data_IF_477705346436
#
_entry.id   IF_477705346436
#
_cell.length_a   1.000
_cell.length_b   1.000
_cell.length_c   1.000
_cell.angle_alpha   90.00
_cell.angle_beta   90.00
_cell.angle_gamma   90.00
#
_symmetry.space_group_name_H-M   'P 1'
#
loop_
_entity.id
_entity.type
_entity.pdbx_description
1 polymer ?
#
# COMPACT_ATOMS: atom_id res chain seq x y z
N UNK A 1 0.51 -28.49 8.18
CA UNK A 1 0.99 -27.31 7.09
C UNK A 1 1.03 -26.34 8.29
N UNK A 2 1.96 -25.77 7.87
CA UNK A 2 2.77 -24.03 8.49
C UNK A 2 1.18 -23.11 8.09
N UNK A 3 0.53 -22.42 8.59
CA UNK A 3 -0.48 -21.70 8.32
C UNK A 3 0.14 -20.72 7.58
N UNK A 4 -0.02 -20.63 6.20
CA UNK A 4 0.90 -19.31 5.51
C UNK A 4 0.18 -18.30 6.01
N UNK A 5 0.54 -17.06 6.29
CA UNK A 5 0.46 -15.76 6.69
C UNK A 5 0.24 -15.04 5.33
N UNK A 6 -0.72 -14.32 5.47
CA UNK A 6 -0.56 -13.44 4.27
C UNK A 6 -0.26 -12.20 4.78
N UNK A 7 0.74 -10.99 3.87
CA UNK A 7 1.28 -10.05 4.71
C UNK A 7 0.81 -8.91 3.20
N UNK A 8 0.22 -8.03 4.66
CA UNK A 8 -0.46 -7.06 3.81
C UNK A 8 0.38 -5.67 3.86
N UNK A 9 0.87 -4.72 3.18
CA UNK A 9 1.88 -3.52 3.52
C UNK A 9 1.07 -2.36 3.40
N UNK A 10 0.47 -1.18 4.37
CA UNK A 10 -0.38 -0.14 4.33
C UNK A 10 0.98 0.64 3.63
N UNK A 11 0.71 0.93 2.13
CA UNK A 11 2.03 2.25 2.46
C UNK A 11 1.94 3.90 2.54
N UNK A 12 2.56 4.37 3.67
CA UNK A 12 2.18 6.12 3.90
C UNK A 12 0.96 6.33 4.62
N UNK A 13 0.35 5.86 5.41
CA UNK A 13 -1.08 5.80 5.79
C UNK A 13 -1.11 7.44 6.73
N UNK A 14 -0.29 7.69 7.26
CA UNK A 14 0.12 9.06 7.40
C UNK A 14 -0.11 9.93 6.09
N UNK A 15 0.77 9.98 5.14
CA UNK A 15 0.11 10.76 4.02
C UNK A 15 -1.11 10.38 2.80
N UNK A 16 -1.21 8.95 3.13
CA UNK A 16 -2.37 8.07 1.84
C UNK A 16 -3.45 7.52 2.69
N UNK A 17 -4.24 8.30 3.75
CA UNK A 17 -4.93 7.53 4.41
C UNK A 17 -5.64 9.00 5.23
N UNK A 18 -6.48 9.95 4.81
CA UNK A 18 -6.80 11.04 5.30
C UNK A 18 -8.35 10.81 4.77
N UNK A 19 -8.92 10.01 4.33
CA UNK A 19 -10.23 9.23 3.75
C UNK A 19 -10.67 8.48 4.12
N UNK A 20 -10.09 8.05 5.23
CA UNK A 20 -10.06 6.88 6.28
C UNK A 20 -10.16 5.57 5.43
N UNK A 21 -9.17 5.60 4.21
CA UNK A 21 -8.36 4.59 3.69
C UNK A 21 -7.49 2.89 4.55
N UNK A 22 -7.32 3.39 5.73
CA UNK A 22 -6.96 2.19 6.80
C UNK A 22 -7.85 1.58 6.90
N UNK A 23 -9.39 1.80 6.46
CA UNK A 23 -10.61 0.84 6.58
C UNK A 23 -10.65 0.06 5.29
N UNK A 24 -9.78 -0.08 4.21
CA UNK A 24 -9.72 -0.94 3.42
C UNK A 24 -8.89 -2.04 3.98
N UNK A 25 -7.79 -2.06 4.74
CA UNK A 25 -6.95 -2.77 5.50
C UNK A 25 -7.92 -3.53 6.40
N UNK A 26 -8.21 -2.67 7.32
CA UNK A 26 -9.27 -3.62 8.13
C UNK A 26 -10.08 -4.77 7.54
N UNK A 27 -11.06 -4.17 6.47
CA UNK A 27 -11.97 -4.95 5.57
C UNK A 27 -11.18 -6.34 5.40
N UNK A 28 -10.57 -5.88 4.58
CA UNK A 28 -9.35 -6.77 4.16
C UNK A 28 -8.64 -8.09 5.31
N UNK A 29 -8.15 -7.92 6.09
CA UNK A 29 -8.06 -8.33 7.55
C UNK A 29 -9.51 -9.21 8.09
N UNK A 30 -10.51 -8.42 7.71
CA UNK A 30 -11.41 -9.15 8.37
C UNK A 30 -12.28 -10.15 7.48
N UNK A 31 -12.10 -9.90 6.31
CA UNK A 31 -12.42 -10.64 4.92
C UNK A 31 -11.50 -11.91 5.38
N UNK A 32 -10.36 -11.88 5.44
CA UNK A 32 -9.41 -13.20 4.85
C UNK A 32 -9.83 -14.17 7.09
N UNK A 33 -10.30 -13.64 7.87
CA UNK A 33 -10.45 -13.71 9.05
C UNK A 33 -11.89 -15.11 8.55
N UNK A 34 -12.62 -14.55 8.01
CA UNK A 34 -13.74 -15.23 7.95
C UNK A 34 -13.75 -16.26 7.07
N UNK A 35 -12.26 -16.42 6.26
CA UNK A 35 -11.81 -17.57 5.42
C UNK A 35 -10.64 -18.48 5.96
N UNK A 36 -10.41 -18.23 7.33
CA UNK A 36 -9.19 -18.81 8.18
C UNK A 36 -7.94 -18.85 7.28
N UNK A 37 -7.43 -17.31 7.15
CA UNK A 37 -6.67 -16.73 6.72
C UNK A 37 -5.83 -15.77 7.04
N UNK A 38 -4.81 -16.35 7.90
CA UNK A 38 -4.16 -15.55 8.86
C UNK A 38 -3.47 -14.05 8.42
N UNK A 39 -3.66 -13.06 9.04
CA UNK A 39 -3.05 -11.74 8.02
C UNK A 39 -2.05 -10.96 9.09
N UNK A 40 -0.74 -10.78 8.61
CA UNK A 40 -0.12 -9.86 8.83
C UNK A 40 0.09 -8.75 8.38
N UNK A 41 -0.13 -7.26 9.36
CA UNK A 41 -0.39 -6.31 8.40
C UNK A 41 0.99 -5.06 8.80
N UNK A 42 1.92 -4.62 8.25
CA UNK A 42 2.98 -3.71 8.45
C UNK A 42 2.64 -2.64 7.61
N UNK A 43 2.61 -1.15 8.30
CA UNK A 43 2.78 0.18 7.73
C UNK A 43 3.59 0.53 7.54
N UNK A 44 4.22 0.97 6.48
CA UNK A 44 5.44 1.76 5.96
C UNK A 44 5.08 3.36 6.31
N UNK A 45 6.02 3.93 6.79
CA UNK A 45 6.10 5.43 7.08
C UNK A 45 7.37 6.04 6.11
N UNK A 46 6.68 7.29 5.54
CA UNK A 46 7.62 7.52 4.60
C UNK A 46 9.51 7.79 4.52
N UNK A 47 10.59 7.55 4.28
CA UNK A 47 11.53 7.96 4.85
C UNK A 47 11.91 6.08 4.90
N UNK A 48 11.32 5.16 5.54
CA UNK A 48 11.20 4.05 5.46
C UNK A 48 11.21 2.60 4.58
N UNK A 49 12.20 1.90 4.19
CA UNK A 49 11.98 1.33 2.84
C UNK A 49 10.70 0.70 2.71
N UNK A 50 10.48 0.51 1.90
CA UNK A 50 8.85 -0.57 1.19
C UNK A 50 9.87 -1.61 1.18
N UNK A 51 8.88 -3.02 2.29
CA UNK A 51 8.98 -3.89 2.51
C UNK A 51 8.89 -4.46 0.60
N UNK A 52 10.12 -5.51 0.37
CA UNK A 52 9.37 -6.23 -1.30
C UNK A 52 8.83 -7.20 -1.38
N UNK A 53 8.92 -8.04 -0.10
CA UNK A 53 8.49 -9.72 0.12
C UNK A 53 6.76 -10.09 0.30
N UNK A 54 5.92 -8.61 0.79
CA UNK A 54 4.65 -9.12 1.08
C UNK A 54 4.02 -9.29 -0.44
N UNK A 55 2.59 -9.53 -0.03
CA UNK A 55 1.63 -10.52 -0.75
C UNK A 55 0.80 -9.36 -1.42
N UNK A 56 0.34 -8.24 -0.87
CA UNK A 56 -0.56 -7.57 -0.73
C UNK A 56 -0.13 -5.98 -0.29
N UNK A 57 -0.03 -4.91 -1.07
CA UNK A 57 0.21 -3.23 -0.94
C UNK A 57 -1.37 -2.34 -0.97
N UNK A 58 -1.26 -2.10 -0.06
CA UNK A 58 -2.40 -0.82 0.08
C UNK A 58 -1.95 0.75 0.05
N UNK A 59 -2.46 1.24 -1.27
CA UNK A 59 -2.20 2.69 -1.47
C UNK A 59 -3.18 3.71 -1.26
N UNK A 60 -3.63 4.11 -0.08
CA UNK A 60 -5.06 5.59 -0.12
C UNK A 60 -4.81 6.43 -0.74
N UNK A 61 -6.19 7.37 -0.23
CA UNK A 61 -6.10 8.85 -1.13
C UNK A 61 -4.98 9.52 0.00
N UNK A 62 -4.73 10.64 -0.83
CA UNK A 62 -4.27 12.01 -0.35
C UNK A 62 -4.62 13.21 -0.61
N UNK A 63 -4.47 14.27 -0.31
CA UNK A 63 -4.11 15.07 -0.94
C UNK A 63 -3.17 15.87 -1.81
N UNK A 64 -2.78 16.86 -2.45
CA UNK A 64 -1.98 17.41 -3.62
C UNK A 64 -0.47 16.78 -3.27
N UNK A 65 -0.36 17.68 -2.03
CA UNK A 65 1.17 17.85 -1.23
C UNK A 65 1.91 16.54 -1.13
N UNK A 66 0.64 15.41 -0.26
CA UNK A 66 0.86 14.53 0.39
C UNK A 66 1.00 13.84 -0.87
N UNK A 67 0.57 13.88 -2.08
CA UNK A 67 0.05 12.83 -3.39
C UNK A 67 1.74 13.11 -3.71
N UNK A 68 2.29 13.96 -3.94
CA UNK A 68 3.16 14.65 -4.62
C UNK A 68 4.94 14.20 -3.47
N UNK A 69 4.70 14.38 -2.94
CA UNK A 69 5.56 14.02 -1.43
C UNK A 69 6.04 12.52 -1.40
N UNK A 70 4.52 11.35 -1.48
CA UNK A 70 4.63 10.30 -1.85
C UNK A 70 4.98 9.56 -3.08
N UNK A 71 4.78 10.19 -4.11
CA UNK A 71 5.15 9.94 -5.53
C UNK A 71 6.80 10.08 -5.41
N UNK A 72 7.03 10.95 -4.81
CA UNK A 72 8.58 11.24 -4.95
C UNK A 72 9.94 10.16 -3.92
N UNK A 73 8.62 9.82 -2.73
CA UNK A 73 9.59 9.21 -2.13
C UNK A 73 9.42 7.33 -2.69
N UNK A 74 8.45 7.08 -3.46
CA UNK A 74 8.13 5.75 -3.69
C UNK A 74 9.17 5.37 -5.20
N UNK A 75 9.49 6.75 -5.75
CA UNK A 75 10.23 6.47 -7.09
C UNK A 75 11.63 6.52 -6.60
N UNK A 76 11.90 7.20 -5.56
CA UNK A 76 12.75 6.89 -5.00
C UNK A 76 13.87 5.85 -4.50
N UNK A 77 12.73 4.97 -3.94
CA UNK A 77 12.63 3.70 -2.90
C UNK A 77 12.84 2.33 -4.42
N UNK A 78 11.71 2.42 -4.58
CA UNK A 78 11.75 1.35 -5.83
C UNK A 78 11.17 0.08 -5.39
N UNK A 79 11.06 -0.04 -4.00
CA UNK A 79 10.76 -1.41 -3.09
C UNK A 79 8.81 -1.71 -3.70
N UNK A 80 8.13 -0.94 -4.26
CA UNK A 80 6.92 -1.33 -4.53
C UNK A 80 7.32 -1.84 -6.22
N UNK A 81 7.59 -1.02 -7.02
CA UNK A 81 7.82 -1.91 -8.20
C UNK A 81 8.51 -2.99 -8.03
N UNK A 82 9.67 -3.47 -7.75
CA UNK A 82 10.41 -4.38 -7.28
C UNK A 82 8.84 -5.36 -6.61
N UNK A 83 8.28 -5.35 -5.54
CA UNK A 83 7.16 -6.34 -5.39
C UNK A 83 6.35 -6.75 -6.25
N UNK A 84 5.81 -5.26 -7.58
CA UNK A 84 4.89 -5.64 -8.63
C UNK A 84 5.31 -6.77 -9.56
N UNK A 85 6.83 -6.87 -9.80
CA UNK A 85 7.51 -7.18 -10.67
C UNK A 85 7.79 -8.93 -9.81
N UNK A 86 7.31 -8.83 -8.79
CA UNK A 86 7.52 -10.51 -8.08
C UNK A 86 5.90 -11.41 -8.24
N UNK A 87 4.93 -10.78 -8.58
CA UNK A 87 3.60 -10.88 -8.56
C UNK A 87 3.02 -10.27 -7.32
N UNK A 88 3.32 -9.21 -6.64
CA UNK A 88 2.29 -8.93 -5.30
C UNK A 88 1.61 -8.08 -5.78
N UNK A 89 0.36 -8.35 -5.36
CA UNK A 89 -0.84 -7.27 -5.62
C UNK A 89 -1.02 -5.99 -4.81
N UNK A 90 -1.60 -4.78 -5.62
CA UNK A 90 -1.51 -3.81 -5.45
C UNK A 90 -3.35 -3.50 -5.17
N UNK A 91 -4.18 -3.00 -4.25
CA UNK A 91 -4.93 -2.24 -3.75
C UNK A 91 -4.99 -0.54 -3.82
N UNK A 92 -5.20 -0.22 -5.05
CA UNK A 92 -4.67 1.33 -5.03
C UNK A 92 -5.92 2.37 -4.78
N UNK A 93 -6.35 3.43 -3.96
CA UNK A 93 -7.52 4.41 -4.12
C UNK A 93 -6.95 5.74 -4.33
N UNK A 94 -8.03 6.21 -5.10
CA UNK A 94 -7.98 7.75 -5.31
C UNK A 94 -6.70 8.38 -5.94
N UNK A 95 -5.89 9.03 -4.81
CA UNK A 95 -4.36 9.25 -5.47
C UNK A 95 -3.09 8.13 -4.99
N UNK A 96 -3.88 7.12 -4.72
CA UNK A 96 -2.78 6.32 -5.25
C UNK A 96 -2.64 5.09 -5.99
N UNK A 97 -4.26 5.12 -6.84
CA UNK A 97 -4.45 4.99 -8.19
C UNK A 97 -3.84 5.69 -9.13
N UNK A 98 -3.40 6.94 -8.86
CA UNK A 98 -2.77 7.84 -9.55
C UNK A 98 -1.34 7.56 -9.75
N UNK A 99 -1.19 6.96 -8.53
CA UNK A 99 0.50 7.07 -8.05
C UNK A 99 1.27 5.72 -8.49
N UNK A 100 0.80 4.91 -9.27
CA UNK A 100 0.68 3.49 -9.66
C UNK A 100 0.98 4.06 -11.44
N UNK A 101 0.46 4.97 -11.78
CA UNK A 101 0.30 5.57 -12.98
C UNK A 101 1.78 6.18 -13.32
N UNK A 102 2.36 6.28 -14.60
CA UNK A 102 3.05 7.30 -14.92
C UNK A 102 3.39 8.71 -14.95
N UNK A 103 1.90 9.09 -14.61
CA UNK A 103 1.43 10.86 -14.67
C UNK A 103 0.26 11.30 -13.88
N UNK A 104 0.19 12.12 -13.27
CA UNK A 104 -1.05 12.64 -12.70
C UNK A 104 -0.81 14.23 -12.89
N UNK A 105 -2.20 14.78 -13.21
CA UNK A 105 -2.19 16.33 -13.56
C UNK A 105 -2.26 17.16 -12.73
N UNK A 106 -0.81 18.26 -12.65
CA UNK A 106 -0.91 19.02 -11.46
C UNK A 106 -2.20 19.51 -10.84
N UNK A 107 -2.50 19.02 -9.58
CA UNK A 107 -3.80 19.50 -8.81
C UNK A 107 -3.55 21.11 -8.88
#
# INVERSE_FOLDING_TARGET
MTESVVRIVSIYPTLLGTYGDGGNVLALRHRARLHGIAVDIHEVTPGDPVPTDADLYVIGGGEDTAQVAAANALRADGGLTTAVNRGASVLAICAGYQLVGTEFPDA
#
